data_IF_164883169148
#
_entry.id   IF_164883169148
#
_cell.length_a   1.000
_cell.length_b   1.000
_cell.length_c   1.000
_cell.angle_alpha   90.00
_cell.angle_beta   90.00
_cell.angle_gamma   90.00
#
_symmetry.space_group_name_H-M   'P 1'
#
loop_
_entity.id
_entity.type
_entity.pdbx_description
1 polymer ?
#
# COMPACT_ATOMS: atom_id res chain seq x y z
N UNK A 1 -6.57 12.92 -3.12
CA UNK A 1 -4.56 12.81 -3.07
C UNK A 1 -4.80 12.88 -1.59
N UNK A 2 -4.00 11.93 -1.25
CA UNK A 2 -3.53 11.36 0.31
C UNK A 2 -2.60 12.40 1.21
N UNK A 3 -3.56 12.51 2.60
CA UNK A 3 -2.49 13.43 2.83
C UNK A 3 -1.51 12.85 3.82
N UNK A 4 -0.91 13.41 4.28
CA UNK A 4 0.25 12.61 5.12
C UNK A 4 0.17 12.09 6.51
N UNK A 5 -1.45 12.28 7.08
CA UNK A 5 -2.20 11.77 8.22
C UNK A 5 -2.23 10.71 7.43
N UNK A 6 -2.94 10.33 5.83
CA UNK A 6 -3.23 9.15 5.55
C UNK A 6 -2.17 8.09 5.44
N UNK A 7 -1.24 8.76 4.80
CA UNK A 7 -0.03 8.21 4.36
C UNK A 7 0.28 7.28 5.86
N UNK A 8 0.86 8.13 6.72
CA UNK A 8 1.32 7.51 7.84
C UNK A 8 0.43 6.49 8.75
N UNK A 9 -0.69 6.71 8.74
CA UNK A 9 -1.56 5.55 9.12
C UNK A 9 -1.55 4.26 8.11
N UNK A 10 -1.64 4.75 6.94
CA UNK A 10 -1.38 3.41 6.66
C UNK A 10 0.13 2.52 6.33
N UNK A 11 1.04 3.73 6.43
CA UNK A 11 2.14 3.21 7.39
C UNK A 11 2.25 2.31 8.34
N UNK A 12 1.58 2.78 9.35
CA UNK A 12 1.76 2.06 10.62
C UNK A 12 1.32 0.45 10.68
N UNK A 13 0.07 0.26 9.04
CA UNK A 13 0.30 -0.47 9.44
C UNK A 13 0.51 -1.73 8.72
N UNK A 14 1.80 -1.65 8.13
CA UNK A 14 2.33 -2.46 7.21
C UNK A 14 2.97 -3.10 8.37
N UNK A 15 3.76 -4.60 7.99
CA UNK A 15 3.99 -5.38 8.83
C UNK A 15 5.35 -5.11 8.68
N UNK A 16 5.56 -5.14 10.23
CA UNK A 16 7.21 -4.71 10.35
C UNK A 16 8.22 -5.89 10.10
N UNK A 17 9.39 -5.82 9.62
CA UNK A 17 10.47 -6.82 9.20
C UNK A 17 11.15 -6.89 10.67
N UNK A 18 11.47 -8.23 11.48
CA UNK A 18 12.71 -8.39 12.17
C UNK A 18 14.16 -8.21 11.79
N UNK A 19 14.74 -7.20 12.65
CA UNK A 19 15.58 -6.90 13.15
C UNK A 19 16.31 -5.26 11.61
N UNK A 20 14.60 -4.78 11.32
CA UNK A 20 14.86 -3.83 10.78
C UNK A 20 13.99 -2.03 11.41
N UNK A 21 14.62 -1.35 11.33
CA UNK A 21 13.81 -0.34 12.05
C UNK A 21 12.33 -0.01 10.88
N UNK A 22 11.21 -0.20 11.82
CA UNK A 22 10.05 0.06 11.22
C UNK A 22 9.23 1.61 10.79
N UNK A 23 10.54 2.43 11.54
CA UNK A 23 10.54 3.87 10.70
C UNK A 23 10.87 3.51 9.44
N UNK A 24 11.86 2.79 8.94
CA UNK A 24 12.34 2.92 7.50
C UNK A 24 12.14 2.10 6.78
N UNK A 25 11.72 0.64 7.38
CA UNK A 25 11.10 -0.34 6.47
C UNK A 25 10.12 -1.21 6.95
N UNK A 26 9.09 -1.57 5.99
CA UNK A 26 7.76 -2.68 6.64
C UNK A 26 7.92 -3.17 5.15
N UNK A 27 6.80 -4.12 5.29
CA UNK A 27 6.58 -5.37 4.53
C UNK A 27 4.72 -4.85 4.18
N UNK A 28 4.18 -5.18 2.54
CA UNK A 28 3.04 -4.92 2.32
C UNK A 28 2.11 -5.95 2.44
N UNK A 29 1.23 -6.17 2.57
CA UNK A 29 0.47 -7.75 2.49
C UNK A 29 0.55 -8.91 1.87
N UNK A 30 2.02 -8.17 0.64
CA UNK A 30 1.99 -9.41 -0.58
C UNK A 30 3.16 -9.45 -0.24
N UNK A 31 4.00 -9.13 0.92
CA UNK A 31 5.60 -9.56 1.44
C UNK A 31 6.26 -8.45 0.70
N UNK A 32 6.22 -7.71 0.08
CA UNK A 32 7.03 -6.77 -0.38
C UNK A 32 7.71 -5.71 0.57
N UNK A 33 9.48 -5.84 0.42
CA UNK A 33 9.92 -4.55 1.21
C UNK A 33 9.45 -3.44 0.81
N UNK A 34 9.39 -2.66 1.44
CA UNK A 34 9.19 -0.94 1.36
C UNK A 34 10.02 -0.06 2.11
N UNK A 35 10.41 0.97 1.73
CA UNK A 35 11.14 1.90 2.25
C UNK A 35 10.54 3.11 2.36
N UNK A 36 9.99 3.46 3.96
CA UNK A 36 9.44 4.78 3.89
C UNK A 36 9.99 6.38 3.06
N UNK A 37 11.37 6.43 3.21
CA UNK A 37 11.46 7.72 2.29
C UNK A 37 11.16 7.12 0.51
N UNK A 38 10.81 5.82 0.40
CA UNK A 38 10.44 5.96 -1.38
C UNK A 38 9.10 6.14 -1.81
N UNK A 39 8.41 7.03 -0.55
CA UNK A 39 7.07 7.25 -1.14
C UNK A 39 6.27 7.69 -2.38
N UNK A 40 6.09 7.35 -3.03
CA UNK A 40 5.54 7.85 -4.50
C UNK A 40 6.52 7.58 -5.29
N UNK A 41 7.55 6.63 -5.03
CA UNK A 41 8.29 6.65 -6.42
C UNK A 41 8.07 5.07 -6.79
N UNK A 42 8.50 5.10 -8.26
CA UNK A 42 8.42 3.72 -9.04
C UNK A 42 9.75 3.43 -8.77
N UNK A 43 10.09 3.02 -7.44
CA UNK A 43 11.44 2.04 -6.77
C UNK A 43 11.09 0.72 -6.78
N UNK A 44 12.41 -0.05 -6.66
CA UNK A 44 12.48 -1.27 -6.16
C UNK A 44 11.33 -2.16 -4.59
N UNK A 45 11.93 -0.38 -3.94
CA UNK A 45 10.58 -0.23 -2.36
C UNK A 45 10.23 1.21 -1.97
N UNK A 46 9.75 1.53 -4.03
CA UNK A 46 8.41 2.54 -3.46
C UNK A 46 7.49 2.01 -3.32
N UNK A 47 6.43 2.96 -2.64
CA UNK A 47 4.97 2.63 -1.84
C UNK A 47 4.05 3.67 -2.08
N UNK A 48 2.85 3.52 -2.14
CA UNK A 48 1.84 4.49 -1.87
C UNK A 48 0.92 3.86 -1.44
N UNK A 49 0.02 5.21 -0.78
CA UNK A 49 -1.34 4.75 -0.22
C UNK A 49 -2.30 3.97 -1.17
N UNK A 50 -2.71 2.61 -0.47
CA UNK A 50 -4.11 2.29 -1.27
C UNK A 50 -5.17 2.17 -0.69
N UNK A 51 -6.06 2.27 -1.07
CA UNK A 51 -7.66 2.09 -0.46
C UNK A 51 -8.11 0.87 -1.17
N UNK A 52 -8.48 0.06 -0.08
CA UNK A 52 -8.35 -1.61 0.22
C UNK A 52 -10.20 -1.56 -0.65
N UNK A 53 -10.85 -1.20 -0.06
CA UNK A 53 -12.08 -1.07 -1.03
C UNK A 53 -11.98 0.62 -1.58
N UNK A 54 -11.83 0.31 -3.17
CA UNK A 54 -11.43 2.18 -3.85
C UNK A 54 -12.72 2.69 -3.87
N UNK A 55 -12.87 3.91 -3.82
CA UNK A 55 -13.01 4.83 -3.44
C UNK A 55 -14.54 5.41 -4.39
N UNK A 56 -13.82 4.79 -5.91
CA UNK A 56 -14.92 4.73 -6.76
C UNK A 56 -15.78 3.69 -6.55
N UNK A 57 -15.82 2.45 -5.52
CA UNK A 57 -16.44 2.10 -5.37
C UNK A 57 -17.17 2.14 -3.24
N UNK A 58 -17.09 3.24 -3.17
CA UNK A 58 -17.78 3.88 -1.92
C UNK A 58 -16.93 3.38 -0.45
N UNK A 59 -15.24 3.58 -1.55
CA UNK A 59 -14.35 3.13 -0.22
C UNK A 59 -13.96 4.23 0.91
N UNK A 60 -13.70 4.59 2.00
CA UNK A 60 -13.97 5.41 2.92
C UNK A 60 -11.87 5.36 3.05
N UNK A 61 -11.63 6.70 3.60
CA UNK A 61 -10.40 7.12 3.63
C UNK A 61 -10.15 6.52 5.15
N UNK A 62 -10.83 5.93 6.05
CA UNK A 62 -10.50 5.42 7.20
C UNK A 62 -9.45 4.75 7.37
N UNK A 63 -8.57 4.57 8.65
CA UNK A 63 -7.56 3.66 8.42
C UNK A 63 -7.32 2.09 8.35
N UNK A 64 -8.54 1.64 8.22
CA UNK A 64 -8.69 0.37 8.17
C UNK A 64 -9.16 0.22 6.59
N UNK A 65 -9.25 1.07 5.88
CA UNK A 65 -9.59 0.77 4.92
C UNK A 65 -8.25 1.24 3.93
N UNK A 66 -6.85 1.66 4.94
CA UNK A 66 -5.63 2.11 3.83
C UNK A 66 -4.60 0.88 3.95
N UNK A 67 -4.04 1.09 3.10
CA UNK A 67 -2.77 0.43 3.31
C UNK A 67 -1.31 0.58 2.42
N UNK A 68 -0.08 0.56 3.05
CA UNK A 68 0.92 0.84 2.01
C UNK A 68 1.03 -0.66 1.23
N UNK A 69 1.21 0.25 -0.03
CA UNK A 69 1.05 -0.96 -0.92
C UNK A 69 2.31 -0.43 -2.16
N UNK A 70 3.32 -1.60 -2.62
CA UNK A 70 4.50 -1.72 -3.60
C UNK A 70 3.88 -0.68 -4.53
N UNK A 71 4.19 0.34 -5.23
CA UNK A 71 3.89 1.45 -6.33
C UNK A 71 3.72 0.36 -7.41
N UNK A 72 4.49 -0.21 -7.91
CA UNK A 72 4.47 -0.99 -9.26
C UNK A 72 2.86 -1.77 -8.60
N UNK A 73 3.36 -2.57 -7.68
CA UNK A 73 1.61 -3.52 -7.47
C UNK A 73 0.61 -2.58 -7.53
N UNK A 74 0.68 -1.23 -7.15
CA UNK A 74 -0.92 -0.30 -6.98
C UNK A 74 -0.96 -0.03 -7.81
N UNK A 75 -0.05 0.39 -9.19
CA UNK A 75 -0.71 0.90 -10.34
C UNK A 75 -0.72 -0.56 -11.42
N UNK A 76 -0.60 -0.80 -11.11
CA UNK A 76 -1.06 -2.53 -11.74
C UNK A 76 -2.58 -2.33 -11.35
N UNK A 77 -2.74 -2.77 -10.39
CA UNK A 77 -3.91 -2.90 -10.00
C UNK A 77 -4.94 -1.38 -10.35
N UNK A 78 -4.89 0.02 -10.24
CA UNK A 78 -5.18 0.73 -10.72
C UNK A 78 -5.37 0.40 -12.23
N UNK A 79 -4.62 0.35 -13.03
CA UNK A 79 -4.87 0.12 -14.50
C UNK A 79 -5.46 -0.73 -14.76
N UNK A 80 -5.85 -1.84 -13.88
CA UNK A 80 -6.27 -3.33 -14.31
C UNK A 80 -7.41 -3.25 -13.34
N UNK A 81 -8.35 -2.32 -13.34
CA UNK A 81 -9.79 -2.88 -12.65
C UNK A 81 -10.61 -3.56 -12.67
N UNK A 82 -10.56 -3.88 -13.82
CA UNK A 82 -11.97 -4.84 -14.22
C UNK A 82 -11.21 -6.56 -13.95
N UNK A 83 -9.88 -6.59 -13.51
CA UNK A 83 -9.05 -7.72 -13.38
C UNK A 83 -8.49 -7.30 -11.96
N UNK A 84 -8.89 -6.08 -10.73
CA UNK A 84 -8.69 -6.40 -9.70
C UNK A 84 -8.54 -7.84 -8.73
N UNK A 85 -9.56 -8.53 -8.58
CA UNK A 85 -10.01 -9.59 -8.26
C UNK A 85 -8.46 -10.43 -8.05
N UNK A 86 -7.78 -10.37 -9.22
CA UNK A 86 -6.45 -11.30 -9.12
C UNK A 86 -5.88 -10.29 -8.24
N UNK A 87 -5.38 -9.39 -7.80
CA UNK A 87 -4.72 -8.60 -6.92
C UNK A 87 -5.32 -9.21 -5.38
N UNK A 88 -6.65 -8.60 -5.37
CA UNK A 88 -7.12 -9.05 -3.85
C UNK A 88 -7.13 -10.44 -3.57
N UNK A 89 -6.73 -11.07 -4.43
CA UNK A 89 -6.73 -12.56 -4.20
C UNK A 89 -5.41 -12.78 -4.14
N UNK A 90 -4.58 -12.75 -4.22
CA UNK A 90 -3.23 -12.96 -4.16
C UNK A 90 -3.36 -13.27 -2.90
N UNK A 91 -4.44 -12.45 -2.40
CA UNK A 91 -4.64 -12.73 -1.19
C UNK A 91 -4.96 -13.80 -1.98
N UNK A 92 -5.27 -14.23 -2.24
CA UNK A 92 -6.20 -14.97 -2.66
C UNK A 92 -5.54 -16.21 -2.52
#
# INVERSE_FOLDING_TARGET
MVSNSQKDRAWSKAKRIPGKSPSKYRKDAYGNTLCYSSYGKNSPMGWEVDHIKPKSRGGSDSTMNLQALKTRVNRSKGADQRKRSRHSKSNR
#
